data_IF_226881300928
#
_entry.id   IF_226881300928
#
_cell.length_a   1.000
_cell.length_b   1.000
_cell.length_c   1.000
_cell.angle_alpha   90.00
_cell.angle_beta   90.00
_cell.angle_gamma   90.00
#
_symmetry.space_group_name_H-M   'P 1'
#
loop_
_entity.id
_entity.type
_entity.pdbx_description
1 polymer ?
#
# COMPACT_ATOMS: atom_id res chain seq x y z
N UNK A 1 -30.54 6.25 -49.98
CA UNK A 1 -29.89 5.63 -49.03
C UNK A 1 -28.59 5.47 -49.37
N UNK A 2 -27.68 5.80 -48.44
CA UNK A 2 -27.80 5.10 -46.77
C UNK A 2 -26.10 6.54 -46.51
N UNK A 3 -26.79 6.93 -45.37
CA UNK A 3 -26.02 7.26 -43.95
C UNK A 3 -24.60 7.88 -44.43
N UNK A 4 -24.44 9.15 -43.85
CA UNK A 4 -23.62 9.94 -43.21
C UNK A 4 -22.59 9.07 -42.24
N UNK A 5 -21.96 9.10 -41.51
CA UNK A 5 -21.38 8.27 -40.24
C UNK A 5 -20.41 9.52 -40.18
N UNK A 6 -21.01 10.53 -39.15
CA UNK A 6 -20.42 11.67 -38.59
C UNK A 6 -19.15 10.49 -37.59
N UNK A 7 -17.98 10.64 -37.69
CA UNK A 7 -16.97 10.15 -36.58
C UNK A 7 -16.72 11.59 -35.98
N UNK A 8 -17.63 11.66 -34.86
CA UNK A 8 -17.48 13.06 -34.01
C UNK A 8 -16.56 12.01 -32.95
N UNK A 9 -14.97 12.21 -33.26
CA UNK A 9 -14.19 12.16 -32.20
C UNK A 9 -14.28 12.90 -30.87
N UNK A 10 -15.05 12.96 -30.11
CA UNK A 10 -15.18 14.03 -29.14
C UNK A 10 -14.53 13.20 -27.66
N UNK A 11 -14.12 14.79 -26.99
CA UNK A 11 -13.47 14.52 -25.82
C UNK A 11 -12.08 14.54 -25.66
N UNK A 12 -11.24 14.86 -26.49
CA UNK A 12 -10.07 15.53 -25.23
C UNK A 12 -10.92 15.59 -23.47
N UNK A 13 -10.45 14.44 -23.22
CA UNK A 13 -10.14 14.46 -21.88
C UNK A 13 -8.65 15.31 -21.12
N UNK A 14 -8.90 16.40 -21.22
CA UNK A 14 -7.78 16.99 -20.22
C UNK A 14 -8.28 16.25 -19.00
N UNK A 15 -7.64 15.19 -18.72
CA UNK A 15 -7.79 14.64 -17.30
C UNK A 15 -6.51 15.33 -17.11
N UNK A 16 -6.83 16.38 -16.16
CA UNK A 16 -6.13 16.82 -15.39
C UNK A 16 -4.96 15.93 -14.44
N UNK A 17 -4.06 15.85 -14.56
CA UNK A 17 -2.79 15.03 -13.71
C UNK A 17 -3.30 15.99 -12.98
N UNK A 18 -4.02 15.98 -12.02
CA UNK A 18 -3.81 16.51 -10.57
C UNK A 18 -2.58 15.54 -9.98
N UNK A 19 -1.76 16.21 -9.98
CA UNK A 19 -0.01 15.23 -9.69
C UNK A 19 -0.79 15.19 -8.43
N UNK A 20 -0.99 13.93 -7.88
CA UNK A 20 -1.07 13.09 -6.36
C UNK A 20 -0.12 13.82 -5.10
N UNK A 21 -0.71 14.74 -4.51
CA UNK A 21 -0.38 15.42 -3.32
C UNK A 21 0.78 14.24 -3.07
N UNK A 22 1.99 14.44 -2.68
CA UNK A 22 3.15 13.01 -2.32
C UNK A 22 4.35 13.85 -1.33
N UNK A 23 4.41 13.27 -0.05
CA UNK A 23 4.53 13.89 1.46
C UNK A 23 5.31 13.09 1.87
N UNK A 24 6.30 13.43 3.12
CA UNK A 24 7.32 12.35 3.66
C UNK A 24 6.35 11.91 5.04
N UNK A 25 6.04 10.95 5.18
CA UNK A 25 5.23 9.82 6.03
C UNK A 25 5.72 10.84 7.54
N UNK A 26 7.04 11.40 7.59
CA UNK A 26 7.18 12.37 9.09
C UNK A 26 6.86 13.73 8.77
N UNK A 27 6.60 13.63 7.84
CA UNK A 27 5.33 14.93 7.64
C UNK A 27 4.11 15.11 8.27
N UNK A 28 3.69 14.22 8.28
CA UNK A 28 2.11 13.59 9.13
C UNK A 28 2.12 13.40 10.31
N UNK A 29 1.19 13.34 10.77
CA UNK A 29 0.42 13.30 12.36
C UNK A 29 -0.50 12.58 12.14
N UNK A 30 -0.61 11.54 12.83
CA UNK A 30 -1.96 10.69 13.09
C UNK A 30 -2.82 10.92 14.55
N UNK A 31 -4.21 11.53 14.35
CA UNK A 31 -5.20 11.87 15.19
C UNK A 31 -6.16 10.86 14.99
N UNK A 32 -6.44 10.04 16.32
CA UNK A 32 -7.83 9.57 16.17
C UNK A 32 -8.03 8.02 15.18
N UNK A 33 -6.56 7.61 14.23
CA UNK A 33 -6.69 7.22 13.50
C UNK A 33 -6.55 7.57 12.39
N UNK A 34 -6.67 8.89 12.11
CA UNK A 34 -7.18 9.93 10.92
C UNK A 34 -5.85 10.65 10.23
N UNK A 35 -5.08 10.23 9.52
CA UNK A 35 -3.74 11.06 8.88
C UNK A 35 -3.97 12.52 8.59
N UNK A 36 -3.15 13.60 9.19
CA UNK A 36 -2.91 15.04 8.35
C UNK A 36 -1.72 15.26 8.18
N UNK A 37 -1.53 16.07 7.13
CA UNK A 37 -0.38 17.02 7.48
C UNK A 37 -0.78 18.01 8.46
N UNK A 38 1.29 18.00 9.18
CA UNK A 38 1.47 18.47 10.48
C UNK A 38 0.92 19.97 10.00
N UNK A 39 0.17 20.57 10.91
CA UNK A 39 -0.24 22.06 10.95
C UNK A 39 -1.70 21.77 10.32
N UNK A 40 -2.17 21.37 9.07
CA UNK A 40 -3.27 21.04 8.64
C UNK A 40 -4.42 20.68 9.11
N UNK A 41 -5.74 21.16 9.45
CA UNK A 41 -6.68 20.37 9.89
C UNK A 41 -7.92 19.92 9.01
N UNK A 42 -7.29 19.16 7.71
CA UNK A 42 -8.29 18.43 6.74
C UNK A 42 -7.47 16.85 6.33
N UNK A 43 -8.11 16.44 6.84
CA UNK A 43 -7.40 15.06 6.57
C UNK A 43 -6.40 15.01 5.31
N UNK A 44 -5.29 14.01 5.36
CA UNK A 44 -4.74 14.29 4.27
C UNK A 44 -5.06 13.08 2.93
N UNK A 45 -4.79 14.00 1.62
CA UNK A 45 -5.06 12.79 0.60
C UNK A 45 -3.92 12.98 -0.53
N UNK A 46 -3.04 11.78 -0.57
CA UNK A 46 -2.42 12.09 -1.62
C UNK A 46 -1.57 10.22 -1.12
N UNK A 47 -0.25 10.83 -1.94
CA UNK A 47 0.81 9.50 -1.77
C UNK A 47 1.93 10.06 -0.68
N UNK A 48 1.92 9.05 -0.28
CA UNK A 48 2.96 9.18 1.24
C UNK A 48 4.41 8.70 1.18
N UNK A 49 5.37 8.75 1.75
CA UNK A 49 6.54 7.58 1.45
C UNK A 49 7.75 8.03 2.58
N UNK A 50 8.52 7.06 3.43
CA UNK A 50 9.44 7.33 4.17
C UNK A 50 10.83 6.81 3.01
N UNK A 51 11.87 7.56 3.60
CA UNK A 51 13.06 6.70 3.09
C UNK A 51 13.92 6.28 4.65
N UNK A 52 14.98 5.11 3.83
CA UNK A 52 15.35 4.48 5.23
C UNK A 52 16.85 5.89 5.09
N UNK A 53 17.94 5.33 6.00
CA UNK A 53 18.72 6.19 6.37
C UNK A 53 19.96 6.52 5.11
N UNK A 54 20.02 5.37 4.30
CA UNK A 54 20.67 5.45 2.81
C UNK A 54 19.71 5.91 2.04
N UNK A 55 19.00 6.44 2.38
CA UNK A 55 18.12 7.45 0.91
C UNK A 55 17.26 6.43 0.42
N UNK A 56 17.28 5.07 0.71
CA UNK A 56 16.32 4.26 -0.38
C UNK A 56 15.08 4.06 0.01
N UNK A 57 14.09 4.23 -0.98
CA UNK A 57 12.64 4.06 -0.53
C UNK A 57 12.52 3.06 0.89
N UNK A 58 11.99 3.69 1.95
CA UNK A 58 11.20 2.76 3.03
C UNK A 58 10.01 2.29 3.27
N UNK A 59 9.43 2.98 3.25
CA UNK A 59 7.70 2.44 2.82
C UNK A 59 7.21 3.57 1.84
N UNK A 60 5.81 3.30 1.36
CA UNK A 60 5.03 4.33 0.94
C UNK A 60 3.64 3.28 0.37
N UNK A 61 2.80 4.15 -0.21
CA UNK A 61 1.43 4.08 -0.28
C UNK A 61 0.35 5.43 -0.64
N UNK A 62 -0.51 4.88 -0.34
CA UNK A 62 -1.86 5.82 -0.86
C UNK A 62 -2.58 6.55 0.69
N UNK A 63 -2.43 7.84 1.17
CA UNK A 63 -3.70 7.80 1.72
C UNK A 63 -4.39 8.92 1.36
N UNK A 64 -6.41 8.64 1.57
CA UNK A 64 -7.29 8.80 1.02
C UNK A 64 -8.50 9.35 2.58
N UNK A 65 -8.61 10.69 2.45
CA UNK A 65 -9.09 11.55 3.92
C UNK A 65 -8.80 11.04 4.83
N UNK A 66 -7.61 10.75 5.47
CA UNK A 66 -6.55 10.33 6.22
C UNK A 66 -7.20 9.32 6.43
N UNK A 67 -7.20 7.98 5.67
CA UNK A 67 -6.99 6.70 5.70
C UNK A 67 -6.20 6.42 4.81
N UNK A 68 -5.32 4.58 5.28
CA UNK A 68 -4.33 4.31 4.28
C UNK A 68 -5.28 3.82 2.88
N UNK A 69 -5.51 4.04 1.88
CA UNK A 69 -5.93 3.10 0.60
C UNK A 69 -5.18 2.59 -0.35
N UNK A 70 -5.45 1.33 -1.10
CA UNK A 70 -5.18 0.96 -2.17
C UNK A 70 -3.57 0.07 -1.52
N UNK A 71 -2.85 -0.14 -2.46
CA UNK A 71 -1.46 -0.93 -1.96
C UNK A 71 0.01 -0.24 -1.11
N UNK A 72 0.20 -0.78 -0.33
CA UNK A 72 1.16 -0.41 0.46
C UNK A 72 2.14 -1.17 0.38
N UNK A 73 3.98 -0.80 0.43
CA UNK A 73 4.62 -1.31 0.15
C UNK A 73 5.78 -0.81 1.44
N UNK A 74 6.82 -1.84 2.59
CA UNK A 74 7.65 -1.44 2.96
C UNK A 74 8.94 -2.56 2.38
N UNK A 75 9.72 -2.10 2.50
CA UNK A 75 11.57 -2.88 1.83
C UNK A 75 12.38 -2.71 2.97
N UNK A 76 13.16 -3.23 3.66
CA UNK A 76 14.02 -3.02 3.63
C UNK A 76 15.44 -2.38 3.65
N UNK A 77 16.09 -2.06 4.27
CA UNK A 77 17.61 -0.86 3.84
C UNK A 77 18.27 -1.51 2.83
N UNK A 78 18.21 -2.87 2.39
CA UNK A 78 18.65 -3.26 1.11
C UNK A 78 17.67 -3.13 -0.21
N UNK A 79 16.62 -2.61 0.00
CA UNK A 79 15.83 -2.06 -1.40
C UNK A 79 15.02 -3.24 -1.34
N UNK A 80 15.23 -4.61 -0.78
CA UNK A 80 14.39 -5.81 -1.02
C UNK A 80 13.33 -5.67 -0.44
N UNK A 81 11.84 -5.95 -0.78
CA UNK A 81 10.37 -5.85 -0.44
C UNK A 81 10.41 -6.86 0.85
N UNK A 82 9.83 -6.00 1.93
CA UNK A 82 9.71 -6.71 3.45
C UNK A 82 8.24 -7.04 3.69
N UNK A 83 7.29 -5.98 2.90
CA UNK A 83 6.13 -6.12 3.50
C UNK A 83 5.51 -5.73 1.93
N UNK A 84 4.20 -6.42 1.87
CA UNK A 84 2.90 -5.74 1.02
C UNK A 84 1.44 -5.72 1.68
N UNK A 85 1.02 -4.65 2.01
CA UNK A 85 -0.09 -5.34 1.86
C UNK A 85 -1.33 -4.02 1.41
N UNK A 86 -3.12 -4.76 0.82
CA UNK A 86 -3.79 -3.45 0.65
C UNK A 86 -4.83 -3.37 1.25
N UNK A 87 -4.89 -2.05 1.50
CA UNK A 87 -6.29 -1.25 2.33
C UNK A 87 -7.20 -1.02 1.17
N UNK A 88 -8.41 -0.58 1.99
CA UNK A 88 -9.55 0.32 1.62
C UNK A 88 -9.93 0.44 2.83
N UNK A 89 -9.98 1.87 2.56
CA UNK A 89 -10.75 3.21 3.88
C UNK A 89 -10.04 2.60 5.21
N UNK A 90 -8.90 2.72 5.23
CA UNK A 90 -8.01 2.05 5.95
C UNK A 90 -7.94 0.49 6.59
N UNK A 91 -8.72 -0.15 6.14
CA UNK A 91 -9.16 -1.79 6.80
C UNK A 91 -8.05 -2.76 5.85
N UNK A 92 -7.44 -3.70 6.36
CA UNK A 92 -6.66 -4.41 5.45
C UNK A 92 -8.17 -5.17 4.70
N UNK A 93 -7.24 -5.62 3.31
CA UNK A 93 -8.49 -5.59 2.44
C UNK A 93 -7.88 -6.67 1.41
N UNK A 94 -8.17 -7.96 1.16
CA UNK A 94 -7.25 -8.89 0.53
C UNK A 94 -5.97 -9.23 1.09
N UNK A 95 -4.80 -9.24 0.52
CA UNK A 95 -3.46 -9.98 0.14
C UNK A 95 -2.53 -8.67 1.16
N UNK A 96 -2.03 -9.10 2.75
CA UNK A 96 -0.76 -8.65 2.80
C UNK A 96 0.26 -9.77 2.65
N UNK A 97 1.38 -10.08 2.32
CA UNK A 97 2.25 -10.32 1.96
C UNK A 97 3.96 -10.14 2.70
N UNK A 98 4.35 -10.82 3.66
CA UNK A 98 5.57 -10.72 4.31
C UNK A 98 6.63 -11.24 3.78
N UNK A 99 8.00 -10.90 3.18
CA UNK A 99 9.41 -11.56 2.93
C UNK A 99 10.29 -11.50 3.85
N UNK A 100 10.70 -12.54 3.56
CA UNK A 100 12.36 -12.57 4.11
C UNK A 100 13.15 -11.76 3.20
N UNK A 101 14.78 -11.52 4.13
CA UNK A 101 15.83 -10.22 3.54
C UNK A 101 16.29 -11.10 2.16
N UNK A 102 15.84 -12.48 1.90
CA UNK A 102 16.65 -12.73 0.40
C UNK A 102 14.77 -12.82 -0.33
N UNK A 103 14.04 -12.32 -0.63
CA UNK A 103 13.44 -11.37 -1.15
C UNK A 103 12.19 -12.82 -1.41
N UNK A 104 12.04 -13.95 -0.54
CA UNK A 104 11.23 -15.14 -0.73
C UNK A 104 9.88 -14.51 -0.17
N UNK A 105 8.93 -14.98 -0.21
CA UNK A 105 7.76 -15.15 0.20
C UNK A 105 7.94 -15.83 2.17
N UNK A 106 7.63 -15.22 2.58
CA UNK A 106 7.31 -15.81 4.30
C UNK A 106 6.19 -15.68 5.22
N UNK A 107 5.39 -14.99 4.53
CA UNK A 107 3.98 -15.25 5.18
C UNK A 107 3.10 -14.09 4.18
N UNK A 108 1.66 -15.36 3.62
CA UNK A 108 0.45 -14.35 3.12
C UNK A 108 -0.53 -14.35 4.23
N UNK A 109 -1.31 -13.52 4.17
CA UNK A 109 -2.34 -13.48 5.13
C UNK A 109 -3.90 -12.91 4.59
N UNK A 110 -4.54 -13.43 4.06
CA UNK A 110 -5.55 -12.81 2.98
C UNK A 110 -6.92 -12.22 4.57
N UNK A 111 -7.11 -11.21 4.23
CA UNK A 111 -7.82 -9.94 5.28
C UNK A 111 -9.27 -9.79 4.35
N UNK A 112 -10.60 -10.08 5.08
CA UNK A 112 -11.53 -9.34 4.66
C UNK A 112 -12.26 -8.45 5.63
N UNK A 113 -12.40 -7.12 5.49
CA UNK A 113 -12.48 -6.51 6.26
C UNK A 113 -11.98 -6.29 7.88
N UNK A 114 -9.99 -6.06 7.77
CA UNK A 114 -8.99 -6.63 8.92
C UNK A 114 -9.19 -8.16 9.58
N UNK A 115 -10.48 -9.09 8.81
CA UNK A 115 -10.54 -10.37 9.95
C UNK A 115 -9.72 -10.86 8.88
N UNK A 116 -8.68 -11.89 9.56
CA UNK A 116 -8.27 -13.50 9.01
C UNK A 116 -8.39 -13.82 8.49
N UNK A 117 -8.63 -14.48 7.11
CA UNK A 117 -9.55 -15.63 6.35
C UNK A 117 -8.34 -16.39 6.10
N UNK A 118 -7.62 -16.52 6.11
CA UNK A 118 -6.46 -17.48 5.56
C UNK A 118 -4.67 -17.18 5.74
N UNK A 119 -3.80 -17.58 6.53
CA UNK A 119 -2.32 -17.77 6.45
C UNK A 119 -2.10 -18.75 5.78
N UNK A 120 -0.78 -18.19 5.00
CA UNK A 120 0.01 -19.30 4.45
C UNK A 120 1.88 -18.85 4.90
N UNK A 121 2.54 -19.79 5.49
CA UNK A 121 3.73 -19.27 6.01
C UNK A 121 4.96 -19.82 5.29
N UNK A 122 5.96 -20.04 4.79
CA UNK A 122 7.06 -20.90 4.31
C UNK A 122 8.08 -20.24 5.12
N UNK A 123 9.56 -21.05 5.29
CA UNK A 123 10.60 -20.94 5.61
C UNK A 123 11.39 -19.96 4.50
N UNK A 124 12.75 -19.84 4.54
CA UNK A 124 13.68 -18.96 3.69
C UNK A 124 13.78 -19.69 2.24
N UNK A 125 13.69 -21.28 2.10
CA UNK A 125 13.65 -22.01 1.06
C UNK A 125 12.78 -21.84 0.10
N UNK A 126 11.73 -21.17 0.79
CA UNK A 126 10.19 -21.63 0.38
C UNK A 126 9.44 -22.59 0.87
N UNK A 127 9.82 -23.55 1.41
CA UNK A 127 9.18 -24.76 1.97
C UNK A 127 7.93 -24.36 2.67
N UNK A 128 6.58 -24.77 2.47
CA UNK A 128 5.47 -24.42 3.36
C UNK A 128 5.51 -24.56 4.81
N UNK A 129 5.50 -24.08 5.47
CA UNK A 129 5.78 -24.49 7.27
C UNK A 129 4.01 -24.81 7.83
N UNK A 130 3.39 -25.82 8.48
CA UNK A 130 2.35 -26.51 8.81
C UNK A 130 1.85 -25.75 9.87
N UNK A 131 2.68 -25.81 10.55
CA UNK A 131 2.55 -25.29 12.67
C UNK A 131 3.36 -24.18 12.52
N UNK A 132 3.40 -22.88 12.02
CA UNK A 132 4.23 -21.61 12.04
C UNK A 132 3.95 -21.19 13.31
N UNK A 133 4.80 -20.85 14.45
CA UNK A 133 4.91 -20.57 15.84
C UNK A 133 4.69 -19.25 15.35
N UNK A 134 4.10 -18.44 16.74
CA UNK A 134 3.41 -16.91 16.17
C UNK A 134 4.69 -16.15 16.47
N UNK A 135 5.66 -16.86 17.40
CA UNK A 135 6.64 -16.02 17.60
C UNK A 135 7.78 -14.96 16.96
N UNK A 136 7.61 -15.68 15.21
CA UNK A 136 7.77 -15.36 14.04
C UNK A 136 7.53 -13.77 13.64
N UNK A 137 6.03 -13.73 14.15
CA UNK A 137 5.56 -12.58 13.60
C UNK A 137 5.85 -10.78 14.36
N UNK A 138 6.68 -10.94 15.50
CA UNK A 138 6.74 -9.63 16.24
C UNK A 138 7.69 -9.04 15.75
#
# INVERSE_FOLDING_TARGET
MNKAVLLLFGLLIPFLIIAQEKTNYDDLEKIDGVFYQKGNKKPFTGQCYLTHPNGQLGMGGTITNGLRDGEWFWFYETGVKKRFATYKNGVKQGATIFYHKNGQKRCEIIFDNDQNIRQTTWDENGKRIKNPSFEEFK
#
